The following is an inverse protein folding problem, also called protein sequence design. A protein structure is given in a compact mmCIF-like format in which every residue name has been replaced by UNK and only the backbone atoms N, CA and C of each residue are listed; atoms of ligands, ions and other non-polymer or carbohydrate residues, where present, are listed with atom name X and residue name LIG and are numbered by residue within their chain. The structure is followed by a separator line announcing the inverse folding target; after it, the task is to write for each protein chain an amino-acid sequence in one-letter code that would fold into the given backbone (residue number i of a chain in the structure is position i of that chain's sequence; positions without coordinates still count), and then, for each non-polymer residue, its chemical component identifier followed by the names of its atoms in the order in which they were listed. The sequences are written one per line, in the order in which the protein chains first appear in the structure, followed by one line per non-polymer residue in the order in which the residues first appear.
data_IF_262492196382
#
_entry.id   IF_262492196382
#
_cell.length_a   1.000
_cell.length_b   1.000
_cell.length_c   1.000
_cell.angle_alpha   90.00
_cell.angle_beta   90.00
_cell.angle_gamma   90.00
#
_symmetry.space_group_name_H-M   'P 1'
#
loop_
_entity.id
_entity.type
_entity.pdbx_description
1 polymer ?
#
# COMPACT_ATOMS: atom_id res chain seq x y z
N UNK A 1 -31.03 -17.64 47.64
CA UNK A 1 -30.35 -16.41 46.87
C UNK A 1 -30.17 -16.77 45.54
N UNK A 2 -30.88 -16.12 44.43
CA UNK A 2 -30.84 -16.16 43.13
C UNK A 2 -29.71 -14.72 42.89
N UNK A 3 -28.72 -15.76 42.19
CA UNK A 3 -27.62 -14.68 41.42
C UNK A 3 -28.43 -13.92 40.37
N UNK A 4 -28.68 -12.48 40.40
CA UNK A 4 -29.08 -11.65 39.68
C UNK A 4 -27.63 -11.45 38.61
N UNK A 5 -27.35 -12.04 37.91
CA UNK A 5 -26.52 -11.73 36.21
C UNK A 5 -27.00 -10.06 36.03
N UNK A 6 -25.72 -9.49 35.98
CA UNK A 6 -26.10 -7.96 35.49
C UNK A 6 -25.75 -7.49 33.87
N UNK A 7 -26.53 -8.20 33.33
CA UNK A 7 -26.55 -8.17 31.92
C UNK A 7 -28.30 -7.86 31.36
N UNK A 8 -28.81 -6.77 32.70
CA UNK A 8 -30.02 -6.33 32.39
C UNK A 8 -30.01 -4.94 31.67
N UNK A 9 -30.24 -4.58 30.21
CA UNK A 9 -30.85 -3.20 29.67
C UNK A 9 -30.18 -2.06 29.12
N UNK A 10 -28.87 -3.35 28.33
CA UNK A 10 -28.91 -2.37 26.70
C UNK A 10 -29.31 -3.28 25.25
N UNK A 11 -30.39 -2.58 24.86
CA UNK A 11 -31.10 -3.26 23.90
C UNK A 11 -29.67 -3.24 22.81
N UNK A 12 -28.94 -3.74 22.49
CA UNK A 12 -27.96 -3.48 21.31
C UNK A 12 -28.80 -3.42 20.17
N UNK A 13 -28.62 -1.95 19.11
CA UNK A 13 -29.39 -2.44 18.05
C UNK A 13 -28.59 -3.26 16.72
N UNK A 14 -29.35 -3.71 16.03
CA UNK A 14 -28.86 -4.35 14.81
C UNK A 14 -28.44 -3.74 13.55
N UNK A 15 -27.52 -3.29 13.05
CA UNK A 15 -27.46 -2.61 11.74
C UNK A 15 -26.77 -3.62 10.34
N UNK A 16 -27.30 -3.29 9.54
CA UNK A 16 -27.16 -3.98 8.21
C UNK A 16 -25.90 -3.09 7.51
N UNK A 17 -24.81 -3.27 7.53
CA UNK A 17 -23.87 -2.44 6.21
C UNK A 17 -23.84 -3.59 4.90
N UNK A 18 -24.09 -2.85 3.74
CA UNK A 18 -23.53 -2.85 2.31
C UNK A 18 -22.40 -3.37 2.04
N UNK A 19 -21.86 -4.12 2.14
CA UNK A 19 -20.44 -4.61 1.51
C UNK A 19 -20.05 -4.50 0.21
N UNK A 20 -19.45 -3.55 -0.68
CA UNK A 20 -18.73 -3.85 -1.56
C UNK A 20 -17.84 -4.63 -2.29
N UNK A 21 -18.29 -5.57 -3.55
CA UNK A 21 -17.28 -6.63 -3.25
C UNK A 21 -15.61 -7.04 -2.60
N UNK A 22 -14.82 -5.35 -2.91
CA UNK A 22 -13.94 -5.70 -2.31
C UNK A 22 -13.56 -5.55 -1.24
N UNK A 23 -14.42 -5.13 0.38
CA UNK A 23 -14.41 -4.99 0.99
C UNK A 23 -15.15 -6.51 1.81
N UNK A 24 -16.08 -7.36 1.18
CA UNK A 24 -16.36 -8.39 1.19
C UNK A 24 -15.40 -9.19 1.10
N UNK A 25 -14.21 -9.05 -0.28
CA UNK A 25 -13.27 -10.33 -0.59
C UNK A 25 -12.35 -9.94 0.96
N UNK A 26 -12.31 -8.91 1.34
CA UNK A 26 -11.19 -8.76 2.41
C UNK A 26 -11.52 -9.52 3.92
N UNK A 27 -12.85 -9.07 4.09
CA UNK A 27 -13.66 -9.79 5.42
C UNK A 27 -13.86 -11.29 4.97
N UNK A 28 -13.75 -11.60 4.11
CA UNK A 28 -13.70 -13.29 3.60
C UNK A 28 -12.64 -14.07 3.83
N UNK A 29 -11.79 -13.47 3.06
CA UNK A 29 -10.53 -14.26 2.86
C UNK A 29 -9.73 -14.50 3.77
N UNK A 30 -9.25 -13.35 5.20
CA UNK A 30 -8.79 -13.15 6.32
C UNK A 30 -9.62 -13.01 7.58
N UNK A 31 -11.03 -13.08 7.18
CA UNK A 31 -11.63 -12.61 7.84
C UNK A 31 -11.95 -12.96 9.47
N UNK A 32 -11.57 -13.92 9.83
CA UNK A 32 -12.00 -14.63 11.21
C UNK A 32 -11.26 -13.56 11.76
N UNK A 33 -9.83 -13.41 11.51
CA UNK A 33 -8.81 -12.28 12.11
C UNK A 33 -9.53 -10.84 12.23
N UNK A 34 -9.80 -10.62 11.42
CA UNK A 34 -10.50 -8.95 11.17
C UNK A 34 -11.68 -8.86 11.42
N UNK A 35 -12.57 -9.76 11.68
CA UNK A 35 -13.96 -9.70 12.69
C UNK A 35 -13.59 -9.58 13.80
N UNK A 36 -12.77 -10.34 14.31
CA UNK A 36 -12.73 -10.84 15.59
C UNK A 36 -11.59 -9.08 16.37
N UNK A 37 -11.22 -8.28 15.47
CA UNK A 37 -10.15 -7.45 15.63
C UNK A 37 -11.63 -6.54 15.64
N UNK A 38 -12.44 -6.34 15.07
CA UNK A 38 -13.38 -5.29 14.99
C UNK A 38 -14.36 -5.62 15.93
N UNK A 39 -14.40 -6.79 16.39
CA UNK A 39 -15.53 -7.08 17.49
C UNK A 39 -14.78 -6.65 18.95
N UNK A 40 -13.42 -6.20 19.07
CA UNK A 40 -12.72 -6.66 19.97
C UNK A 40 -12.48 -4.74 20.47
N UNK A 41 -12.23 -4.24 18.80
CA UNK A 41 -11.83 -2.93 19.01
C UNK A 41 -13.22 -1.95 19.49
N UNK A 42 -14.11 -2.30 18.87
CA UNK A 42 -15.57 -1.99 19.36
C UNK A 42 -16.57 -1.89 19.82
N UNK A 43 -16.22 -3.67 20.57
CA UNK A 43 -17.02 -4.28 21.64
C UNK A 43 -18.43 -4.51 21.08
N UNK A 44 -18.41 -5.05 19.65
CA UNK A 44 -19.63 -5.26 18.70
C UNK A 44 -19.62 -6.39 18.21
N UNK A 45 -20.91 -7.71 18.04
CA UNK A 45 -20.96 -8.83 17.44
C UNK A 45 -21.40 -8.82 16.00
N UNK A 46 -20.42 -9.03 15.13
CA UNK A 46 -20.06 -9.00 13.72
C UNK A 46 -20.58 -10.42 13.02
N UNK A 47 -21.29 -10.33 11.80
CA UNK A 47 -21.80 -11.26 11.39
C UNK A 47 -21.67 -10.81 9.50
N UNK A 48 -20.88 -11.86 8.66
CA UNK A 48 -20.97 -11.62 6.99
C UNK A 48 -21.46 -12.49 6.54
N UNK A 49 -22.95 -12.09 6.33
CA UNK A 49 -23.69 -12.81 4.98
C UNK A 49 -22.98 -12.66 3.47
N UNK A 50 -22.28 -13.59 3.17
CA UNK A 50 -21.59 -13.70 1.97
C UNK A 50 -22.71 -13.82 0.76
N UNK A 51 -23.84 -14.10 1.09
CA UNK A 51 -24.86 -14.58 -0.40
C UNK A 51 -24.85 -13.41 -0.63
N UNK A 52 -25.98 -12.19 0.40
CA UNK A 52 -26.09 -10.97 0.32
C UNK A 52 -25.31 -9.61 0.30
N UNK A 53 -24.02 -10.33 0.55
CA UNK A 53 -22.39 -9.40 0.62
C UNK A 53 -23.05 -8.39 1.79
N UNK A 54 -23.22 -8.70 3.20
CA UNK A 54 -24.05 -7.58 4.10
C UNK A 54 -23.39 -7.84 5.12
N UNK A 55 -22.83 -6.89 6.18
CA UNK A 55 -22.00 -7.12 7.34
C UNK A 55 -22.99 -6.91 8.48
N UNK A 56 -23.39 -7.81 9.66
CA UNK A 56 -24.85 -7.47 10.35
C UNK A 56 -23.92 -7.59 11.32
N UNK A 57 -24.49 -5.71 12.08
CA UNK A 57 -23.05 -5.31 13.19
C UNK A 57 -24.41 -5.39 14.39
N UNK A 58 -23.92 -5.65 15.54
CA UNK A 58 -24.71 -5.73 16.76
C UNK A 58 -24.11 -5.22 17.67
N UNK A 59 -24.88 -4.09 18.46
CA UNK A 59 -24.32 -3.45 19.36
C UNK A 59 -24.78 -1.79 19.39
N UNK A 60 -24.23 -1.19 20.77
CA UNK A 60 -24.63 0.56 20.67
C UNK A 60 -24.53 1.05 19.50
N UNK A 61 -25.46 2.18 19.21
CA UNK A 61 -25.27 3.24 18.31
C UNK A 61 -23.38 3.44 17.44
N UNK A 62 -22.79 4.09 18.85
CA UNK A 62 -22.06 4.72 19.04
C UNK A 62 -20.66 3.51 18.29
N UNK A 63 -20.59 2.20 19.08
CA UNK A 63 -20.20 1.24 18.45
C UNK A 63 -20.28 0.70 17.25
N UNK A 64 -21.55 0.84 16.71
CA UNK A 64 -21.68 0.56 15.26
C UNK A 64 -21.27 1.90 14.04
N UNK A 65 -21.45 2.61 14.67
CA UNK A 65 -20.54 4.23 13.98
C UNK A 65 -19.15 3.77 13.86
N UNK A 66 -18.16 3.19 14.91
CA UNK A 66 -17.07 2.66 15.50
C UNK A 66 -16.81 1.74 14.29
N UNK A 67 -17.85 0.74 14.04
CA UNK A 67 -17.20 -0.29 13.12
C UNK A 67 -17.50 0.81 11.48
N UNK A 68 -18.44 1.60 11.56
CA UNK A 68 -18.35 2.14 9.91
C UNK A 68 -17.27 2.87 9.91
N UNK A 69 -16.42 3.71 10.70
CA UNK A 69 -15.54 4.07 10.39
C UNK A 69 -14.23 3.34 10.19
N UNK A 70 -13.84 1.94 10.82
CA UNK A 70 -12.85 1.04 10.98
C UNK A 70 -13.12 0.38 9.12
N UNK A 71 -14.32 0.41 8.73
CA UNK A 71 -14.57 -0.55 7.45
C UNK A 71 -13.71 0.75 6.46
N UNK A 72 -14.13 2.34 6.27
CA UNK A 72 -13.37 3.53 5.93
C UNK A 72 -12.07 3.18 5.48
N UNK A 73 -11.85 2.71 6.84
CA UNK A 73 -10.00 2.74 6.70
C UNK A 73 -9.08 1.58 5.82
N UNK A 74 -10.75 0.37 6.16
CA UNK A 74 -9.98 -0.62 4.96
C UNK A 74 -10.69 -0.78 3.46
N UNK A 75 -10.76 0.37 3.08
CA UNK A 75 -11.35 1.06 1.66
C UNK A 75 -10.08 1.90 1.30
N UNK A 76 -9.22 2.04 2.16
CA UNK A 76 -8.60 3.35 1.69
C UNK A 76 -8.14 3.84 0.48
N UNK A 77 -8.16 5.46 -0.02
CA UNK A 77 -7.86 5.72 -1.41
C UNK A 77 -6.82 4.87 -2.35
N UNK A 78 -6.75 4.81 -3.66
CA UNK A 78 -6.14 4.47 -5.09
C UNK A 78 -5.20 6.04 -5.40
N UNK A 79 -4.04 5.45 -5.74
CA UNK A 79 -3.29 7.36 -5.61
C UNK A 79 -2.66 6.50 -6.84
N UNK A 80 -2.67 7.38 -7.87
CA UNK A 80 -1.51 6.90 -9.21
C UNK A 80 -0.36 7.33 -8.55
N UNK A 81 0.66 6.87 -8.88
CA UNK A 81 2.19 7.11 -8.71
C UNK A 81 3.00 7.52 -10.00
N UNK A 82 4.06 8.02 -10.64
CA UNK A 82 4.88 8.18 -11.44
C UNK A 82 5.81 7.05 -11.37
N UNK A 83 6.04 6.31 -12.54
CA UNK A 83 6.64 5.04 -13.25
C UNK A 83 7.83 4.53 -11.87
N UNK A 84 8.78 6.35 -12.36
CA UNK A 84 10.08 5.89 -11.34
C UNK A 84 9.72 6.12 -9.79
N UNK A 85 8.90 6.78 -9.20
CA UNK A 85 8.03 6.54 -7.82
C UNK A 85 7.83 4.91 -7.72
N UNK A 86 6.84 4.14 -8.70
CA UNK A 86 6.80 2.63 -8.70
C UNK A 86 7.60 2.05 -8.57
N UNK A 87 8.59 2.33 -9.25
CA UNK A 87 9.35 1.43 -9.45
C UNK A 87 10.63 1.49 -8.16
N UNK A 88 10.69 2.71 -8.06
CA UNK A 88 11.42 2.32 -6.72
C UNK A 88 10.59 1.94 -4.99
N UNK A 89 9.25 2.03 -5.12
CA UNK A 89 8.78 1.55 -4.33
C UNK A 89 8.43 -0.31 -4.45
N UNK A 90 8.63 -1.23 -5.71
CA UNK A 90 8.45 -2.26 -6.05
C UNK A 90 9.91 -2.72 -5.51
N UNK A 91 11.13 -2.13 -6.28
CA UNK A 91 12.33 -2.36 -5.90
C UNK A 91 13.01 -2.75 -4.41
N UNK A 92 12.14 -1.70 -3.39
CA UNK A 92 12.74 -1.67 -1.83
C UNK A 92 11.88 -2.25 -1.20
N UNK A 93 10.67 -2.65 -1.72
CA UNK A 93 9.85 -3.55 -0.47
C UNK A 93 10.11 -4.65 0.49
N UNK A 94 10.97 -5.63 -0.18
CA UNK A 94 11.40 -6.23 0.51
C UNK A 94 12.34 -6.22 1.70
N UNK A 95 13.15 -4.23 1.59
CA UNK A 95 14.39 -4.17 2.70
C UNK A 95 13.04 -4.31 3.68
N UNK A 96 12.93 -4.76 4.76
CA UNK A 96 12.60 -4.39 6.10
C UNK A 96 13.96 -4.50 6.83
N UNK A 97 13.69 -3.41 7.51
CA UNK A 97 14.12 -2.69 8.98
C UNK A 97 15.74 -3.56 9.09
N UNK A 98 16.83 -2.87 8.51
CA UNK A 98 18.27 -3.43 8.27
C UNK A 98 19.00 -2.34 8.09
N UNK A 99 20.07 -2.41 7.48
CA UNK A 99 21.04 -1.33 7.31
C UNK A 99 20.95 -0.32 6.26
N UNK A 100 19.81 -0.60 5.25
CA UNK A 100 19.51 0.23 4.63
C UNK A 100 17.46 -0.17 4.45
N UNK A 101 16.85 0.91 5.13
CA UNK A 101 15.16 1.09 5.25
C UNK A 101 14.89 1.30 4.00
N UNK A 102 13.88 0.67 3.18
CA UNK A 102 13.26 0.95 1.79
C UNK A 102 11.95 1.78 2.17
N UNK A 103 12.05 2.29 0.88
CA UNK A 103 10.89 3.38 0.76
C UNK A 103 9.13 3.32 1.43
N UNK A 104 9.07 1.64 1.11
CA UNK A 104 7.68 1.70 1.69
C UNK A 104 7.65 1.40 2.63
N UNK A 105 8.62 1.22 3.49
CA UNK A 105 8.42 0.51 5.06
C UNK A 105 8.61 2.17 5.56
N UNK A 106 9.98 3.05 5.37
CA UNK A 106 9.52 5.00 5.92
C UNK A 106 8.71 5.35 5.52
N UNK A 107 7.58 5.23 4.29
CA UNK A 107 6.57 5.72 3.72
C UNK A 107 5.40 5.29 5.15
N UNK A 108 5.24 3.92 5.37
CA UNK A 108 4.18 3.56 6.69
C UNK A 108 4.31 3.54 8.05
N UNK A 109 5.75 3.91 7.91
CA UNK A 109 6.46 4.44 9.82
C UNK A 109 5.80 5.37 9.60
N UNK A 110 6.34 6.65 8.98
CA UNK A 110 6.27 8.12 8.95
C UNK A 110 4.73 8.79 8.93
N UNK A 111 3.94 7.72 8.08
CA UNK A 111 2.50 8.20 8.16
C UNK A 111 1.70 7.69 9.16
N UNK A 112 2.03 6.63 9.49
CA UNK A 112 0.77 5.72 10.48
C UNK A 112 0.34 4.74 9.62
N UNK A 113 -0.10 5.32 8.33
CA UNK A 113 -1.12 3.96 7.27
C UNK A 113 0.25 3.39 7.18
N UNK A 114 -0.96 2.47 6.35
CA UNK A 114 -0.72 0.76 5.72
C UNK A 114 -0.57 0.99 4.15
N UNK A 115 0.50 0.94 3.43
CA UNK A 115 0.20 0.93 1.92
C UNK A 115 0.92 -0.23 1.57
N UNK A 116 -0.34 0.27 0.22
CA UNK A 116 0.13 -1.64 -0.47
C UNK A 116 0.15 -0.71 -1.99
N UNK A 117 1.37 -1.60 -2.53
CA UNK A 117 1.91 -1.32 -3.76
C UNK A 117 1.11 -2.31 -4.64
N UNK A 118 0.13 -1.19 -5.58
CA UNK A 118 -0.62 -2.43 -6.87
C UNK A 118 0.27 -2.80 -7.79
N UNK A 119 0.10 -4.45 -7.81
CA UNK A 119 1.83 -4.71 -9.22
C UNK A 119 1.47 -4.68 -9.99
N UNK A 120 0.21 -4.84 -10.74
CA UNK A 120 -0.63 -4.67 -11.92
C UNK A 120 -0.58 -3.21 -12.39
N UNK A 121 -0.23 -2.12 -11.75
CA UNK A 121 -1.10 -0.82 -11.83
C UNK A 121 -0.04 0.09 -11.11
N UNK A 122 0.52 1.46 -12.08
CA UNK A 122 1.42 2.09 -11.08
C UNK A 122 0.37 3.01 -10.26
N UNK A 123 -0.06 2.32 -8.96
CA UNK A 123 -0.80 2.82 -7.78
C UNK A 123 -0.50 2.26 -6.99
N UNK A 124 -0.46 3.22 -5.76
CA UNK A 124 -0.78 3.10 -4.62
C UNK A 124 -1.87 2.75 -3.75
N UNK A 125 -2.19 2.11 -2.84
CA UNK A 125 -3.24 2.01 -2.12
C UNK A 125 -2.69 2.47 -0.21
N UNK A 126 -3.74 3.35 0.17
CA UNK A 126 -3.36 3.78 1.27
C UNK A 126 -4.24 3.79 2.09
N UNK A 127 -3.92 2.87 3.36
CA UNK A 127 -5.09 2.22 4.39
C UNK A 127 -4.77 2.78 5.51
N UNK A 128 -5.84 4.10 6.47
CA UNK A 128 -5.33 4.77 7.56
C UNK A 128 -6.76 5.14 7.98
N UNK A 129 -6.67 6.46 8.96
CA UNK A 129 -7.49 7.73 9.46
C UNK A 129 -6.89 8.51 8.16
N UNK A 130 -8.15 9.46 8.12
CA UNK A 130 -8.21 10.61 6.74
C UNK A 130 -6.71 11.62 6.91
N UNK A 131 -6.65 11.38 8.33
CA UNK A 131 -5.50 13.09 8.52
C UNK A 131 -4.01 12.07 8.56
N UNK A 132 -4.36 10.74 8.72
CA UNK A 132 -2.48 10.05 8.62
C UNK A 132 -2.71 10.01 7.04
N UNK A 133 -3.62 9.20 5.97
CA UNK A 133 -3.95 9.21 4.70
C UNK A 133 -2.93 10.76 4.26
N UNK A 134 -3.48 11.75 4.74
CA UNK A 134 -3.19 13.25 3.95
C UNK A 134 -1.23 13.09 4.19
N UNK A 135 -0.78 13.40 5.60
CA UNK A 135 0.54 12.43 5.68
C UNK A 135 1.18 11.86 4.52
N UNK A 136 0.45 10.26 4.45
CA UNK A 136 1.33 9.40 3.48
C UNK A 136 1.34 10.12 2.09
N UNK A 137 0.10 11.18 1.74
CA UNK A 137 -0.03 11.36 0.09
C UNK A 137 1.25 12.53 0.27
N UNK A 138 1.62 13.52 0.93
CA UNK A 138 2.31 14.48 0.98
C UNK A 138 3.81 13.53 0.87
N UNK A 139 3.82 12.50 1.69
CA UNK A 139 5.03 12.09 1.69
C UNK A 139 5.70 11.32 0.24
N UNK A 140 4.74 10.55 -0.39
CA UNK A 140 4.49 10.19 -1.65
C UNK A 140 4.99 11.49 -2.76
N UNK A 141 4.12 12.48 -2.15
CA UNK A 141 4.94 13.60 -3.05
C UNK A 141 6.35 14.17 -3.29
N UNK A 142 6.77 14.23 -1.86
CA UNK A 142 8.16 14.11 -1.28
C UNK A 142 9.09 13.18 -2.38
N UNK A 143 8.75 12.06 -2.34
CA UNK A 143 9.26 10.97 -3.06
C UNK A 143 9.30 10.83 -4.45
N UNK A 144 8.39 11.28 -4.49
CA UNK A 144 7.99 11.41 -6.53
C UNK A 144 8.77 13.18 -6.80
N UNK A 145 9.10 13.91 -5.56
CA UNK A 145 9.89 15.05 -6.21
C UNK A 145 11.45 14.47 -6.10
N UNK A 146 11.68 13.20 -5.39
CA UNK A 146 12.98 12.46 -5.46
C UNK A 146 13.04 11.78 -6.32
N UNK A 147 12.51 11.39 -7.07
CA UNK A 147 12.54 10.07 -8.14
C UNK A 147 12.42 10.72 -9.51
N UNK A 148 13.29 10.31 -10.34
CA UNK A 148 12.87 10.54 -11.97
C UNK A 148 13.74 9.15 -12.96
N UNK A 149 13.12 9.43 -14.10
CA UNK A 149 13.43 8.86 -15.15
C UNK A 149 14.08 9.66 -16.69
N UNK A 150 14.75 8.79 -16.54
CA UNK A 150 15.56 9.26 -17.62
C UNK A 150 16.51 8.73 -18.87
N UNK A 151 15.97 8.77 -20.29
CA UNK A 151 15.93 7.67 -21.12
C UNK A 151 17.53 7.76 -22.01
N UNK A 152 18.45 6.89 -22.10
CA UNK A 152 19.62 6.76 -22.63
C UNK A 152 19.60 5.85 -24.30
N UNK A 153 19.61 7.05 -25.62
CA UNK A 153 19.57 6.41 -26.26
C UNK A 153 20.70 5.02 -26.62
N UNK A 154 20.45 3.95 -27.25
CA UNK A 154 20.90 2.92 -27.17
C UNK A 154 20.12 1.60 -28.20
N UNK A 155 20.95 0.83 -28.81
CA UNK A 155 20.35 -0.27 -29.50
C UNK A 155 20.54 -1.49 -28.81
N UNK A 156 19.42 -1.34 -27.91
CA UNK A 156 18.86 -2.50 -26.81
C UNK A 156 19.48 -4.21 -27.13
N UNK A 157 19.40 -4.20 -28.75
CA UNK A 157 19.82 -5.85 -29.18
C UNK A 157 21.09 -6.13 -28.38
N UNK A 158 22.15 -5.13 -28.37
CA UNK A 158 23.37 -5.46 -28.18
C UNK A 158 24.05 -5.24 -26.83
N UNK A 159 22.84 -4.74 -26.05
CA UNK A 159 23.62 -4.84 -24.72
C UNK A 159 23.29 -6.49 -23.75
N UNK A 160 24.65 -6.08 -22.93
CA UNK A 160 24.91 -7.15 -22.46
C UNK A 160 23.46 -7.23 -21.14
N UNK A 161 22.48 -8.13 -20.99
CA UNK A 161 21.53 -8.19 -19.60
C UNK A 161 22.68 -8.38 -18.09
N UNK A 162 23.47 -9.40 -17.90
CA UNK A 162 24.49 -9.52 -16.96
C UNK A 162 25.13 -7.92 -16.90
N UNK A 163 25.71 -7.18 -17.61
CA UNK A 163 26.65 -6.13 -17.21
C UNK A 163 25.38 -4.97 -16.74
N UNK A 164 24.18 -4.85 -17.58
CA UNK A 164 23.38 -4.14 -17.22
C UNK A 164 22.79 -4.04 -15.91
N UNK A 165 22.41 -5.60 -15.61
CA UNK A 165 21.95 -5.98 -14.29
C UNK A 165 22.83 -5.64 -12.93
N UNK A 166 24.05 -5.76 -13.30
CA UNK A 166 25.09 -5.65 -12.30
C UNK A 166 25.35 -4.07 -11.79
N UNK A 167 24.86 -3.04 -13.24
CA UNK A 167 25.01 -1.62 -13.15
C UNK A 167 23.98 -1.23 -12.36
N UNK A 168 22.69 -1.94 -12.66
CA UNK A 168 21.62 -1.40 -11.68
C UNK A 168 21.48 -1.38 -10.24
N UNK A 169 22.45 -2.65 -9.93
CA UNK A 169 22.47 -2.61 -8.55
C UNK A 169 23.46 -2.42 -8.16
N UNK A 170 24.43 -1.52 -8.95
CA UNK A 170 25.83 -0.88 -8.14
C UNK A 170 25.30 0.43 -8.11
N UNK A 171 24.13 0.86 -8.62
CA UNK A 171 23.66 2.25 -9.06
C UNK A 171 22.32 2.45 -7.96
N UNK A 172 21.90 1.27 -7.51
CA UNK A 172 20.30 1.21 -7.28
C UNK A 172 19.74 1.99 -7.94
N UNK A 173 19.11 1.97 -8.87
CA UNK A 173 18.46 2.10 -10.26
C UNK A 173 17.23 0.91 -10.87
N UNK A 174 16.52 0.85 -11.47
CA UNK A 174 15.67 -0.04 -12.39
C UNK A 174 16.53 -0.01 -13.87
N UNK A 175 16.66 -0.29 -14.67
CA UNK A 175 16.63 0.01 -16.25
C UNK A 175 15.37 -0.89 -16.75
N UNK A 176 14.88 -0.02 -17.84
CA UNK A 176 13.97 -0.68 -18.54
C UNK A 176 14.14 -0.33 -19.89
N UNK A 177 13.88 -1.52 -20.92
CA UNK A 177 14.29 -1.64 -22.40
C UNK A 177 13.12 -1.29 -23.08
N UNK A 178 13.72 0.24 -23.63
CA UNK A 178 12.24 0.29 -24.91
C UNK A 178 13.18 0.46 -26.30
N UNK A 179 12.47 0.55 -27.24
CA UNK A 179 13.09 0.16 -28.64
C UNK A 179 13.86 1.58 -28.87
N UNK A 180 15.14 1.32 -28.60
CA UNK A 180 16.14 2.42 -28.76
C UNK A 180 16.55 2.84 -28.06
N UNK A 181 16.25 2.90 -26.59
CA UNK A 181 16.49 3.08 -25.77
C UNK A 181 16.73 2.44 -24.54
N UNK A 182 17.39 2.89 -23.51
CA UNK A 182 17.25 1.93 -22.08
C UNK A 182 16.57 3.16 -21.17
N UNK A 183 15.71 3.01 -20.27
CA UNK A 183 14.72 4.14 -19.27
C UNK A 183 16.12 3.54 -17.93
N UNK A 184 16.28 4.65 -17.71
CA UNK A 184 16.62 4.53 -16.09
C UNK A 184 16.03 5.16 -14.93
N UNK A 185 15.33 4.39 -14.10
CA UNK A 185 14.62 4.87 -13.17
C UNK A 185 14.66 4.81 -11.66
N UNK A 186 14.75 5.53 -10.97
CA UNK A 186 14.97 5.44 -9.55
C UNK A 186 14.94 6.54 -9.19
N UNK A 187 15.74 6.95 -7.75
CA UNK A 187 16.28 8.24 -7.45
C UNK A 187 17.34 8.96 -7.64
N UNK A 188 16.83 10.72 -8.00
CA UNK A 188 17.50 11.46 -8.86
C UNK A 188 19.33 10.91 -8.62
N UNK A 189 19.75 11.12 -7.69
CA UNK A 189 21.58 11.18 -7.49
C UNK A 189 21.91 9.61 -8.23
N UNK A 190 20.95 8.61 -8.00
CA UNK A 190 21.30 7.41 -8.55
C UNK A 190 21.13 7.11 -10.10
N UNK A 191 19.82 7.95 -9.93
CA UNK A 191 19.62 7.91 -12.28
C UNK A 191 21.12 8.82 -12.57
N UNK A 192 21.38 9.83 -12.18
CA UNK A 192 22.51 10.70 -12.41
C UNK A 192 23.95 9.89 -12.93
N UNK A 193 23.99 9.31 -11.60
CA UNK A 193 25.18 8.47 -11.35
C UNK A 193 25.08 6.82 -12.67
N UNK A 194 24.30 6.19 -12.54
CA UNK A 194 23.66 5.25 -13.39
C UNK A 194 23.91 5.66 -14.96
N UNK A 195 23.06 6.80 -15.31
CA UNK A 195 23.38 7.42 -16.68
C UNK A 195 24.36 7.69 -17.40
N UNK A 196 25.57 7.98 -16.66
CA UNK A 196 26.76 8.84 -17.17
C UNK A 196 27.85 6.91 -17.13
N UNK A 197 27.52 6.44 -16.16
CA UNK A 197 28.27 4.89 -16.05
C UNK A 197 27.81 4.25 -17.34
N UNK A 198 26.23 4.39 -17.73
CA UNK A 198 25.62 3.46 -19.01
C UNK A 198 26.56 4.12 -20.39
N UNK A 199 26.54 5.64 -20.21
CA UNK A 199 26.87 6.13 -21.68
C UNK A 199 28.55 5.86 -22.05
N UNK A 200 28.73 5.77 -20.92
CA UNK A 200 30.95 5.19 -20.87
C UNK A 200 31.10 3.76 -21.26
N UNK A 201 29.87 2.94 -21.29
CA UNK A 201 29.60 1.25 -22.14
C UNK A 201 29.30 1.44 -23.52
N UNK A 202 28.81 2.44 -23.66
CA UNK A 202 27.77 2.90 -24.95
C UNK A 202 28.59 3.33 -26.13
N UNK A 203 30.03 4.16 -25.58
CA UNK A 203 30.72 5.11 -26.04
C UNK A 203 31.76 3.98 -26.41
#
# INVERSE_FOLDING_TARGET
GGAGGPWAGCWGETAQLQLDPELLHILCRRGRRRLRLLQAECGVDVHVDRTRGVLHVSGTADAIQGVRRLLETLRGPRRAVPAAVWTELMRTRTWAQGVQEGQLARLQRESGCRIHIERERQEVRIFGPDDEVAVAEGLLEELAASCTEVGVPADTWVLDMVALHELAQACQVTFRLDPGSVLVLGLRPAVARAVRELERRLS
#
